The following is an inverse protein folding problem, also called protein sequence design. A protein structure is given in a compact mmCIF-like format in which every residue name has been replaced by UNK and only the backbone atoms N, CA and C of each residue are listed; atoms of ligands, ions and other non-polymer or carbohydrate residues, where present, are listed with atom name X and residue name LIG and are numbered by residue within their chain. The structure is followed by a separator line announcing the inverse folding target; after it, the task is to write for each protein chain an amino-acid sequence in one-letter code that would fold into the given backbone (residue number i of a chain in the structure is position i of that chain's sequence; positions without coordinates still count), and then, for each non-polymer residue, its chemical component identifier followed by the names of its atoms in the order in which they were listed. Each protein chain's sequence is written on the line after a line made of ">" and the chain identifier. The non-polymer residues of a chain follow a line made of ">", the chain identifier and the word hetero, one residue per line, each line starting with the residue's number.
data_IF_667450162107
#
_entry.id   IF_667450162107
#
_cell.length_a   1.000
_cell.length_b   1.000
_cell.length_c   1.000
_cell.angle_alpha   90.00
_cell.angle_beta   90.00
_cell.angle_gamma   90.00
#
_symmetry.space_group_name_H-M   'P 1'
#
loop_
_entity.id
_entity.type
_entity.pdbx_description
1 polymer ?
2 water ?
#
# COMPACT_ATOMS: atom_id res chain seq x y z
N UNK A 2 -18.87 0.81 16.77
CA UNK A 2 -17.59 0.63 15.99
C UNK A 2 -17.68 -0.51 14.97
N UNK A 3 -17.90 -0.15 13.71
CA UNK A 3 -18.00 -1.14 12.63
C UNK A 3 -16.88 -0.94 11.62
N UNK A 4 -15.88 -1.81 11.67
CA UNK A 4 -14.74 -1.73 10.76
C UNK A 4 -15.04 -2.17 9.33
N UNK A 5 -16.10 -2.96 9.17
CA UNK A 5 -16.49 -3.48 7.87
C UNK A 5 -17.42 -2.59 7.05
N UNK A 6 -17.03 -2.35 5.80
CA UNK A 6 -17.82 -1.55 4.88
C UNK A 6 -18.10 -2.36 3.62
N UNK A 7 -19.32 -2.25 3.10
CA UNK A 7 -19.70 -2.95 1.88
C UNK A 7 -19.81 -1.94 0.75
N UNK A 8 -19.15 -2.24 -0.36
CA UNK A 8 -19.17 -1.33 -1.50
C UNK A 8 -19.60 -1.99 -2.81
N UNK A 9 -20.09 -1.18 -3.73
CA UNK A 9 -20.49 -1.67 -5.03
C UNK A 9 -19.89 -0.77 -6.11
N UNK A 10 -19.02 -1.34 -6.94
CA UNK A 10 -18.40 -0.60 -8.03
C UNK A 10 -19.08 -0.93 -9.35
N UNK A 11 -19.19 0.06 -10.22
CA UNK A 11 -19.81 -0.14 -11.53
C UNK A 11 -19.02 0.61 -12.59
N UNK A 12 -18.73 -0.08 -13.69
CA UNK A 12 -17.96 0.51 -14.77
C UNK A 12 -18.59 0.24 -16.13
N UNK A 13 -17.95 0.79 -17.17
CA UNK A 13 -18.41 0.58 -18.53
C UNK A 13 -17.68 -0.60 -19.12
N UNK A 14 -18.11 -1.05 -20.28
CA UNK A 14 -17.51 -2.20 -20.94
C UNK A 14 -16.01 -2.21 -21.16
N UNK A 15 -15.51 -1.22 -21.89
CA UNK A 15 -14.10 -1.17 -22.21
C UNK A 15 -13.23 -0.41 -21.21
N UNK A 16 -13.51 -0.60 -19.93
CA UNK A 16 -12.72 0.08 -18.91
C UNK A 16 -12.55 -0.76 -17.67
N UNK A 17 -11.65 -0.30 -16.80
CA UNK A 17 -11.35 -0.98 -15.55
C UNK A 17 -11.96 -0.22 -14.38
N UNK A 18 -11.98 -0.88 -13.22
CA UNK A 18 -12.54 -0.29 -12.01
C UNK A 18 -11.67 0.82 -11.44
N UNK A 19 -10.39 0.81 -11.79
CA UNK A 19 -9.50 1.85 -11.31
C UNK A 19 -8.82 1.65 -9.97
N UNK A 20 -8.40 0.43 -9.68
CA UNK A 20 -7.70 0.18 -8.43
C UNK A 20 -6.75 -1.01 -8.55
N UNK A 21 -5.75 -1.03 -7.67
CA UNK A 21 -4.78 -2.11 -7.62
C UNK A 21 -4.79 -2.73 -6.24
N UNK A 22 -4.56 -4.03 -6.17
CA UNK A 22 -4.53 -4.72 -4.89
C UNK A 22 -3.12 -5.20 -4.62
N UNK A 23 -2.83 -5.48 -3.35
CA UNK A 23 -1.53 -5.97 -2.94
C UNK A 23 -1.72 -7.01 -1.84
N UNK A 24 -1.12 -8.17 -2.04
CA UNK A 24 -1.21 -9.25 -1.07
C UNK A 24 0.06 -9.19 -0.24
N UNK A 25 -0.13 -9.02 1.06
CA UNK A 25 0.97 -8.88 2.00
C UNK A 25 1.01 -9.96 3.08
N UNK A 26 2.19 -10.51 3.33
CA UNK A 26 2.32 -11.54 4.35
C UNK A 26 2.58 -10.96 5.72
N UNK A 27 1.63 -11.16 6.64
CA UNK A 27 1.73 -10.68 8.02
C UNK A 27 2.59 -11.60 8.87
N UNK A 35 -4.15 -12.98 9.47
CA UNK A 35 -3.14 -14.02 9.50
C UNK A 35 -2.53 -14.27 8.13
N UNK A 36 -1.32 -14.81 8.10
CA UNK A 36 -0.61 -15.10 6.85
C UNK A 36 -0.83 -14.01 5.80
N UNK A 37 -1.28 -14.42 4.62
CA UNK A 37 -1.51 -13.48 3.53
C UNK A 37 -2.82 -12.69 3.65
N UNK A 38 -2.69 -11.37 3.54
CA UNK A 38 -3.82 -10.44 3.61
C UNK A 38 -3.71 -9.54 2.38
N UNK A 39 -4.85 -9.22 1.79
CA UNK A 39 -4.87 -8.38 0.61
C UNK A 39 -5.51 -7.03 0.94
N UNK A 40 -4.87 -5.95 0.51
CA UNK A 40 -5.41 -4.63 0.77
C UNK A 40 -5.44 -3.81 -0.52
N UNK A 41 -6.12 -2.67 -0.47
CA UNK A 41 -6.20 -1.79 -1.63
C UNK A 41 -4.90 -1.00 -1.70
N UNK A 42 -4.08 -1.29 -2.70
CA UNK A 42 -2.79 -0.63 -2.85
C UNK A 42 -2.90 0.77 -3.44
N UNK A 43 -3.80 0.93 -4.41
CA UNK A 43 -3.98 2.20 -5.08
C UNK A 43 -5.36 2.34 -5.72
N UNK A 44 -5.85 3.58 -5.76
CA UNK A 44 -7.14 3.91 -6.36
C UNK A 44 -6.93 5.15 -7.24
N UNK A 45 -7.25 5.04 -8.52
CA UNK A 45 -7.06 6.17 -9.44
C UNK A 45 -8.10 7.27 -9.32
N UNK A 46 -7.64 8.50 -9.54
CA UNK A 46 -8.50 9.67 -9.50
C UNK A 46 -9.58 9.54 -10.57
N UNK A 47 -10.80 9.94 -10.22
CA UNK A 47 -11.93 9.91 -11.15
C UNK A 47 -12.42 8.51 -11.56
N UNK A 48 -11.92 7.48 -10.88
CA UNK A 48 -12.28 6.10 -11.20
C UNK A 48 -13.55 5.58 -10.54
N UNK A 49 -14.08 4.45 -11.06
CA UNK A 49 -15.29 3.83 -10.52
C UNK A 49 -15.04 3.46 -9.06
N UNK A 50 -13.82 2.98 -8.79
CA UNK A 50 -13.43 2.59 -7.44
C UNK A 50 -13.47 3.79 -6.49
N UNK A 51 -12.95 4.93 -6.94
CA UNK A 51 -12.97 6.12 -6.10
C UNK A 51 -14.41 6.56 -5.85
N UNK A 52 -15.21 6.57 -6.91
CA UNK A 52 -16.61 6.97 -6.80
C UNK A 52 -17.36 6.08 -5.82
N UNK A 53 -17.01 4.79 -5.81
CA UNK A 53 -17.65 3.83 -4.92
C UNK A 53 -17.15 3.96 -3.49
N UNK A 54 -16.10 4.75 -3.30
CA UNK A 54 -15.55 4.94 -1.97
C UNK A 54 -14.40 4.03 -1.59
N UNK A 55 -13.88 3.25 -2.54
CA UNK A 55 -12.77 2.36 -2.23
C UNK A 55 -11.59 3.22 -1.79
N UNK A 56 -10.96 2.83 -0.68
CA UNK A 56 -9.87 3.63 -0.14
C UNK A 56 -8.57 2.86 0.09
N UNK A 57 -7.45 3.40 -0.42
CA UNK A 57 -6.12 2.78 -0.28
C UNK A 57 -5.78 2.47 1.17
N UNK A 58 -5.27 1.26 1.40
CA UNK A 58 -4.89 0.86 2.74
C UNK A 58 -5.92 -0.01 3.44
N UNK A 59 -7.15 -0.04 2.92
CA UNK A 59 -8.20 -0.84 3.52
C UNK A 59 -8.00 -2.30 3.15
N UNK A 60 -8.22 -3.19 4.10
CA UNK A 60 -8.05 -4.62 3.85
C UNK A 60 -9.28 -5.13 3.11
N UNK A 61 -9.06 -5.92 2.06
CA UNK A 61 -10.20 -6.47 1.33
C UNK A 61 -10.60 -7.76 2.04
N UNK A 62 -11.82 -7.79 2.56
CA UNK A 62 -12.30 -8.97 3.27
C UNK A 62 -12.98 -9.98 2.34
N UNK A 63 -13.71 -9.48 1.35
CA UNK A 63 -14.39 -10.36 0.42
C UNK A 63 -14.62 -9.71 -0.93
N UNK A 64 -14.87 -10.54 -1.93
CA UNK A 64 -15.13 -10.06 -3.27
C UNK A 64 -16.30 -10.87 -3.80
N UNK A 65 -17.38 -10.19 -4.17
CA UNK A 65 -18.58 -10.84 -4.66
C UNK A 65 -19.02 -11.96 -3.72
N UNK A 66 -18.97 -11.68 -2.42
CA UNK A 66 -19.39 -12.64 -1.42
C UNK A 66 -18.41 -13.74 -1.06
N UNK A 67 -17.21 -13.68 -1.63
CA UNK A 67 -16.21 -14.69 -1.34
C UNK A 67 -15.14 -14.15 -0.39
N UNK A 68 -14.96 -14.84 0.73
CA UNK A 68 -13.94 -14.47 1.72
C UNK A 68 -12.60 -14.74 1.03
N UNK A 69 -11.74 -13.73 0.94
CA UNK A 69 -10.46 -13.91 0.26
C UNK A 69 -9.26 -14.25 1.15
N UNK A 70 -9.51 -14.51 2.43
CA UNK A 70 -8.47 -14.85 3.41
C UNK A 70 -7.26 -15.64 2.87
N UNK A 71 -7.46 -16.90 2.51
CA UNK A 71 -6.33 -17.69 2.03
C UNK A 71 -6.12 -17.70 0.53
N UNK A 72 -6.33 -16.55 -0.11
CA UNK A 72 -6.19 -16.45 -1.56
C UNK A 72 -5.13 -15.43 -1.96
N UNK A 73 -4.38 -15.72 -3.02
CA UNK A 73 -3.33 -14.81 -3.48
C UNK A 73 -3.77 -13.82 -4.55
N UNK A 74 -2.90 -12.85 -4.83
CA UNK A 74 -3.14 -11.79 -5.79
C UNK A 74 -3.82 -12.18 -7.10
N UNK A 75 -3.20 -13.06 -7.87
CA UNK A 75 -3.77 -13.43 -9.16
C UNK A 75 -5.17 -14.04 -9.13
N UNK A 76 -5.43 -14.92 -8.17
CA UNK A 76 -6.75 -15.55 -8.09
C UNK A 76 -7.82 -14.50 -7.80
N UNK A 77 -7.48 -13.52 -6.97
CA UNK A 77 -8.41 -12.44 -6.65
C UNK A 77 -8.62 -11.57 -7.89
N UNK A 78 -7.55 -11.28 -8.62
CA UNK A 78 -7.69 -10.47 -9.82
C UNK A 78 -8.57 -11.20 -10.84
N UNK A 79 -8.46 -12.52 -10.88
CA UNK A 79 -9.26 -13.31 -11.81
C UNK A 79 -10.73 -13.16 -11.46
N UNK A 80 -11.02 -13.22 -10.16
CA UNK A 80 -12.39 -13.06 -9.70
C UNK A 80 -12.90 -11.69 -10.10
N UNK A 81 -12.07 -10.67 -9.90
CA UNK A 81 -12.46 -9.31 -10.26
C UNK A 81 -12.73 -9.21 -11.76
N UNK A 82 -11.86 -9.80 -12.57
CA UNK A 82 -12.06 -9.73 -14.02
C UNK A 82 -13.35 -10.45 -14.44
N UNK A 83 -13.63 -11.60 -13.83
CA UNK A 83 -14.83 -12.37 -14.17
C UNK A 83 -16.12 -11.66 -13.79
N UNK A 84 -16.03 -10.74 -12.84
CA UNK A 84 -17.18 -9.99 -12.34
C UNK A 84 -17.88 -9.07 -13.36
N UNK A 85 -17.20 -8.74 -14.45
CA UNK A 85 -17.82 -7.87 -15.44
C UNK A 85 -17.83 -6.40 -15.04
N UNK A 86 -18.94 -5.71 -15.31
CA UNK A 86 -19.07 -4.28 -15.00
C UNK A 86 -19.53 -3.91 -13.60
N UNK A 87 -19.89 -4.90 -12.80
CA UNK A 87 -20.33 -4.65 -11.44
C UNK A 87 -19.48 -5.50 -10.50
N UNK A 88 -19.00 -4.89 -9.43
CA UNK A 88 -18.18 -5.60 -8.46
C UNK A 88 -18.62 -5.25 -7.04
N UNK A 89 -18.79 -6.28 -6.21
CA UNK A 89 -19.20 -6.11 -4.82
C UNK A 89 -18.00 -6.42 -3.93
N UNK A 90 -17.68 -5.50 -3.03
CA UNK A 90 -16.54 -5.67 -2.13
C UNK A 90 -16.90 -5.37 -0.69
N UNK A 91 -16.17 -6.00 0.23
CA UNK A 91 -16.31 -5.74 1.65
C UNK A 91 -14.89 -5.43 2.10
N UNK A 92 -14.69 -4.26 2.69
CA UNK A 92 -13.37 -3.85 3.14
C UNK A 92 -13.38 -3.43 4.60
N UNK A 93 -12.20 -3.46 5.21
CA UNK A 93 -12.01 -3.09 6.61
C UNK A 93 -11.08 -1.87 6.69
N UNK A 94 -11.41 -0.93 7.57
CA UNK A 94 -10.62 0.30 7.74
C UNK A 94 -9.14 0.08 7.99
N UNK A 95 -8.32 0.73 7.17
CA UNK A 95 -6.88 0.65 7.32
C UNK A 95 -6.36 1.99 7.82
N UNK A 96 -7.25 2.97 7.86
CA UNK A 96 -6.96 4.34 8.31
C UNK A 96 -8.21 4.99 8.90
N UNK B 2 17.17 -16.99 1.87
CA UNK B 2 16.31 -15.88 1.34
C UNK B 2 16.30 -14.63 2.23
N UNK B 3 16.71 -13.50 1.66
CA UNK B 3 16.77 -12.23 2.38
C UNK B 3 15.84 -11.18 1.77
N UNK B 4 14.76 -10.84 2.48
CA UNK B 4 13.84 -9.84 1.96
C UNK B 4 14.11 -8.45 2.56
N UNK B 5 15.23 -8.34 3.28
CA UNK B 5 15.66 -7.10 3.93
C UNK B 5 16.72 -6.39 3.08
N UNK B 6 16.41 -5.15 2.70
CA UNK B 6 17.30 -4.33 1.88
C UNK B 6 17.68 -3.02 2.59
N UNK B 7 18.94 -2.65 2.47
CA UNK B 7 19.46 -1.42 3.06
C UNK B 7 19.75 -0.44 1.93
N UNK B 8 19.25 0.79 2.06
CA UNK B 8 19.44 1.79 1.02
C UNK B 8 19.92 3.12 1.58
N UNK B 9 20.45 3.95 0.70
CA UNK B 9 20.90 5.27 1.08
C UNK B 9 20.39 6.23 0.03
N UNK B 10 19.63 7.23 0.47
CA UNK B 10 19.10 8.23 -0.44
C UNK B 10 19.88 9.53 -0.21
N UNK B 11 20.23 10.21 -1.29
CA UNK B 11 20.98 11.46 -1.20
C UNK B 11 20.33 12.49 -2.09
N UNK B 12 20.18 13.71 -1.57
CA UNK B 12 19.55 14.76 -2.33
C UNK B 12 20.23 16.09 -2.08
N UNK B 13 19.75 17.12 -2.78
CA UNK B 13 20.28 18.46 -2.63
C UNK B 13 19.48 19.23 -1.58
N UNK B 14 19.99 20.39 -1.20
CA UNK B 14 19.34 21.22 -0.19
C UNK B 14 17.84 21.49 -0.31
N UNK B 15 17.40 22.04 -1.43
CA UNK B 15 15.99 22.39 -1.58
C UNK B 15 15.24 21.39 -2.42
N UNK B 16 15.65 20.14 -2.30
CA UNK B 16 15.04 19.05 -3.04
C UNK B 16 14.46 18.08 -2.03
N UNK B 17 13.52 17.25 -2.49
CA UNK B 17 12.93 16.23 -1.64
C UNK B 17 13.45 14.91 -2.17
N UNK B 18 13.33 13.85 -1.37
CA UNK B 18 13.81 12.54 -1.76
C UNK B 18 12.99 11.89 -2.88
N UNK B 19 11.75 12.33 -3.04
CA UNK B 19 10.92 11.81 -4.11
C UNK B 19 10.10 10.56 -3.84
N UNK B 20 9.63 10.40 -2.61
CA UNK B 20 8.81 9.24 -2.30
C UNK B 20 7.75 9.56 -1.27
N UNK B 21 6.69 8.76 -1.29
CA UNK B 21 5.59 8.94 -0.36
C UNK B 21 5.42 7.64 0.41
N UNK B 22 5.09 7.75 1.69
CA UNK B 22 4.83 6.56 2.49
C UNK B 22 3.44 6.65 3.09
N UNK B 23 2.84 5.48 3.32
CA UNK B 23 1.50 5.40 3.90
C UNK B 23 1.54 4.30 4.94
N UNK B 24 0.99 4.58 6.12
CA UNK B 24 0.97 3.59 7.18
C UNK B 24 -0.47 3.10 7.28
N UNK B 25 -0.65 1.79 7.20
CA UNK B 25 -1.96 1.17 7.23
C UNK B 25 -2.09 0.18 8.38
N UNK B 26 -3.29 0.09 8.92
CA UNK B 26 -3.55 -0.89 9.96
C UNK B 26 -4.18 -2.03 9.19
N UNK B 27 -3.42 -3.10 8.96
CA UNK B 27 -3.93 -4.25 8.21
C UNK B 27 -4.59 -5.23 9.17
N UNK B 28 -5.72 -5.77 8.75
CA UNK B 28 -6.47 -6.70 9.59
C UNK B 28 -6.06 -8.16 9.50
N UNK B 29 -5.72 -8.72 10.66
CA UNK B 29 -5.29 -10.11 10.79
C UNK B 29 -6.56 -10.95 10.69
N UNK B 35 -5.03 -6.01 14.51
CA UNK B 35 -4.58 -5.10 13.46
C UNK B 35 -3.08 -4.83 13.57
N UNK B 36 -2.42 -4.82 12.42
CA UNK B 36 -0.98 -4.61 12.37
C UNK B 36 -0.64 -3.35 11.57
N UNK B 37 0.09 -2.42 12.20
CA UNK B 37 0.47 -1.19 11.53
C UNK B 37 1.67 -1.49 10.65
N UNK B 38 1.56 -1.15 9.38
CA UNK B 38 2.64 -1.37 8.43
C UNK B 38 2.78 -0.13 7.57
N UNK B 39 4.01 0.34 7.41
CA UNK B 39 4.28 1.52 6.60
C UNK B 39 4.79 1.07 5.23
N UNK B 40 4.11 1.53 4.19
CA UNK B 40 4.45 1.17 2.82
C UNK B 40 4.98 2.33 1.99
N UNK B 41 5.83 2.00 1.03
CA UNK B 41 6.32 3.00 0.10
C UNK B 41 5.15 3.05 -0.89
N UNK B 42 4.45 4.17 -0.93
CA UNK B 42 3.29 4.31 -1.80
C UNK B 42 3.61 4.86 -3.18
N UNK B 43 4.64 5.68 -3.27
CA UNK B 43 5.00 6.26 -4.55
C UNK B 43 6.47 6.66 -4.56
N UNK B 44 7.12 6.45 -5.70
CA UNK B 44 8.51 6.82 -5.88
C UNK B 44 8.57 7.52 -7.23
N UNK B 45 8.94 8.80 -7.19
CA UNK B 45 8.99 9.62 -8.38
C UNK B 45 10.09 9.26 -9.36
N UNK B 46 9.73 9.29 -10.63
CA UNK B 46 10.66 9.00 -11.71
C UNK B 46 11.77 10.04 -11.67
N UNK B 47 13.01 9.58 -11.79
CA UNK B 47 14.19 10.46 -11.77
C UNK B 47 14.52 11.02 -10.38
N UNK B 48 13.87 10.50 -9.35
CA UNK B 48 14.10 11.00 -8.00
C UNK B 48 15.25 10.31 -7.28
N UNK B 49 15.71 10.90 -6.17
CA UNK B 49 16.81 10.32 -5.39
C UNK B 49 16.39 8.94 -4.87
N UNK B 50 15.10 8.81 -4.55
CA UNK B 50 14.56 7.55 -4.05
C UNK B 50 14.68 6.46 -5.12
N UNK B 51 14.29 6.80 -6.35
CA UNK B 51 14.38 5.84 -7.44
C UNK B 51 15.83 5.44 -7.68
N UNK B 52 16.73 6.42 -7.64
CA UNK B 52 18.15 6.16 -7.85
C UNK B 52 18.72 5.25 -6.77
N UNK B 53 18.19 5.37 -5.55
CA UNK B 53 18.64 4.55 -4.43
C UNK B 53 18.04 3.15 -4.53
N UNK B 54 17.09 2.98 -5.44
CA UNK B 54 16.47 1.68 -5.62
C UNK B 54 15.29 1.44 -4.69
N UNK B 55 14.64 2.50 -4.22
CA UNK B 55 13.48 2.36 -3.34
C UNK B 55 12.31 1.89 -4.20
N UNK B 56 11.70 0.78 -3.80
CA UNK B 56 10.59 0.20 -4.56
C UNK B 56 9.18 0.37 -3.99
N UNK B 57 8.26 0.93 -4.79
CA UNK B 57 6.87 1.13 -4.34
C UNK B 57 6.32 -0.23 -3.93
N UNK B 58 5.57 -0.27 -2.84
CA UNK B 58 5.01 -1.54 -2.39
C UNK B 58 5.81 -2.17 -1.27
N UNK B 59 7.11 -1.86 -1.20
CA UNK B 59 7.92 -2.41 -0.13
C UNK B 59 7.57 -1.68 1.16
N UNK B 60 7.88 -2.30 2.29
CA UNK B 60 7.59 -1.71 3.60
C UNK B 60 8.85 -1.15 4.25
N UNK B 61 8.68 -0.09 5.03
CA UNK B 61 9.80 0.52 5.73
C UNK B 61 10.05 -0.24 7.02
N UNK B 62 11.26 -0.77 7.17
CA UNK B 62 11.62 -1.51 8.37
C UNK B 62 12.28 -0.57 9.38
N UNK B 63 13.10 0.35 8.88
CA UNK B 63 13.80 1.29 9.75
C UNK B 63 14.21 2.56 9.02
N UNK B 64 14.40 3.63 9.78
CA UNK B 64 14.81 4.90 9.22
C UNK B 64 15.97 5.42 10.09
N UNK B 65 17.13 5.59 9.47
CA UNK B 65 18.32 6.05 10.17
C UNK B 65 18.63 5.23 11.43
N UNK B 66 18.49 3.91 11.29
CA UNK B 66 18.77 3.02 12.39
C UNK B 66 17.63 2.80 13.37
N UNK B 67 16.53 3.51 13.17
CA UNK B 67 15.39 3.36 14.06
C UNK B 67 14.33 2.40 13.52
N UNK B 68 14.12 1.30 14.22
CA UNK B 68 13.12 0.31 13.84
C UNK B 68 11.79 1.06 13.95
N UNK B 69 11.01 1.09 12.88
CA UNK B 69 9.74 1.82 12.91
C UNK B 69 8.60 1.06 13.58
N UNK B 70 8.92 -0.12 14.11
CA UNK B 70 7.98 -0.99 14.80
C UNK B 70 6.74 -0.32 15.39
N UNK B 71 6.86 0.15 16.63
CA UNK B 71 5.74 0.78 17.30
C UNK B 71 5.76 2.30 17.33
N UNK B 72 5.95 2.93 16.17
CA UNK B 72 5.95 4.39 16.15
C UNK B 72 4.99 4.96 15.12
N UNK B 73 4.46 6.13 15.44
CA UNK B 73 3.50 6.83 14.59
C UNK B 73 4.03 7.21 13.21
N UNK B 74 3.12 7.22 12.24
CA UNK B 74 3.43 7.60 10.87
C UNK B 74 4.04 9.01 10.85
N UNK B 75 3.57 9.88 11.73
CA UNK B 75 4.11 11.23 11.79
C UNK B 75 5.56 11.23 12.24
N UNK B 76 5.88 10.34 13.19
CA UNK B 76 7.24 10.22 13.69
C UNK B 76 8.15 9.90 12.51
N UNK B 77 7.73 8.95 11.69
CA UNK B 77 8.51 8.55 10.53
C UNK B 77 8.73 9.72 9.58
N UNK B 78 7.67 10.44 9.25
CA UNK B 78 7.80 11.58 8.36
C UNK B 78 8.71 12.62 9.01
N UNK B 79 8.51 12.86 10.30
CA UNK B 79 9.33 13.83 11.04
C UNK B 79 10.80 13.45 11.01
N UNK B 80 11.09 12.17 11.21
CA UNK B 80 12.45 11.67 11.19
C UNK B 80 13.04 11.89 9.80
N UNK B 81 12.27 11.57 8.76
CA UNK B 81 12.75 11.76 7.40
C UNK B 81 13.09 13.23 7.15
N UNK B 82 12.20 14.14 7.53
CA UNK B 82 12.46 15.56 7.33
C UNK B 82 13.68 16.02 8.15
N UNK B 83 13.86 15.45 9.34
CA UNK B 83 14.99 15.83 10.19
C UNK B 83 16.32 15.25 9.70
N UNK B 84 16.25 14.29 8.78
CA UNK B 84 17.44 13.63 8.25
C UNK B 84 18.30 14.48 7.32
N UNK B 85 17.77 15.59 6.84
CA UNK B 85 18.54 16.44 5.95
C UNK B 85 18.70 15.94 4.52
N UNK B 86 19.95 15.91 4.04
CA UNK B 86 20.23 15.49 2.66
C UNK B 86 20.60 14.02 2.42
N UNK B 87 20.82 13.28 3.50
CA UNK B 87 21.18 11.87 3.42
C UNK B 87 20.23 11.10 4.31
N UNK B 88 19.60 10.07 3.75
CA UNK B 88 18.66 9.25 4.49
C UNK B 88 19.00 7.77 4.34
N UNK B 89 19.06 7.07 5.47
CA UNK B 89 19.35 5.65 5.49
C UNK B 89 18.05 4.89 5.76
N UNK B 90 17.71 3.94 4.89
CA UNK B 90 16.49 3.17 5.06
C UNK B 90 16.71 1.67 4.95
N UNK B 91 15.86 0.90 5.63
CA UNK B 91 15.89 -0.56 5.54
C UNK B 91 14.47 -0.89 5.12
N UNK B 92 14.33 -1.68 4.06
CA UNK B 92 13.00 -2.06 3.60
C UNK B 92 12.88 -3.56 3.50
N UNK B 93 11.64 -4.02 3.40
CA UNK B 93 11.35 -5.44 3.27
C UNK B 93 10.53 -5.60 2.00
N UNK B 94 10.76 -6.70 1.28
CA UNK B 94 10.03 -6.96 0.04
C UNK B 94 8.54 -6.96 0.31
N UNK B 95 7.82 -6.13 -0.43
CA UNK B 95 6.38 -6.05 -0.28
C UNK B 95 5.70 -6.85 -1.37
N UNK B 96 6.28 -6.82 -2.57
CA UNK B 96 5.74 -7.53 -3.72
C UNK B 96 6.60 -8.75 -4.00
#
# INVERSE_FOLDING_TARGET
>A
GSQQRKVLTLEKGDNQTFGFEIQTYGLHHREEQRVEMVTFVARVHESSPAQLAGLTPGDTIASVNGLNVEGIRHREIVDIIKASGNVLRLETLYGT
>B
GSQQRKVLTLEKGDNQTFGFEIQTYGLHHREEQRVEMVTFVARVHESSPAQLAGLTPGDTIASVNGLNVEGIRHREIVDIIKASGNVLRLETLYGT
#
